data_IF_773200549254
#
_entry.id   IF_773200549254
#
_cell.length_a   1.000
_cell.length_b   1.000
_cell.length_c   1.000
_cell.angle_alpha   90.00
_cell.angle_beta   90.00
_cell.angle_gamma   90.00
#
_symmetry.space_group_name_H-M   'P 1'
#
loop_
_entity.id
_entity.type
_entity.pdbx_description
1 polymer ?
#
# COMPACT_ATOMS: atom_id res chain seq x y z
N UNK A 1 -0.44 -21.33 -4.19
CA UNK A 1 -1.85 -20.72 -4.62
C UNK A 1 -2.70 -20.73 -3.33
N UNK A 2 -2.35 -20.64 -1.77
CA UNK A 2 -2.77 -19.81 -1.03
C UNK A 2 -3.51 -18.67 -0.49
N UNK A 3 -2.45 -17.88 -1.40
CA UNK A 3 -3.26 -16.51 -1.24
C UNK A 3 -3.86 -15.61 -2.02
N UNK A 4 -4.37 -16.46 -2.91
CA UNK A 4 -5.94 -16.11 -3.63
C UNK A 4 -7.49 -16.42 -2.98
N UNK A 5 -7.03 -17.17 -1.77
CA UNK A 5 -8.31 -17.35 -1.44
C UNK A 5 -8.87 -16.17 0.05
N UNK A 6 -10.35 -16.55 0.12
CA UNK A 6 -10.85 -15.62 1.39
C UNK A 6 -10.10 -15.09 2.35
N UNK A 7 -10.07 -14.41 2.75
CA UNK A 7 -9.21 -13.92 4.44
C UNK A 7 -9.98 -15.18 5.01
N UNK A 8 -9.31 -16.02 5.88
CA UNK A 8 -9.97 -16.93 7.26
C UNK A 8 -9.53 -16.15 8.23
N UNK A 9 -8.50 -15.65 8.79
CA UNK A 9 -7.58 -15.12 9.40
C UNK A 9 -7.17 -13.69 9.58
N UNK A 10 -7.24 -13.36 10.75
CA UNK A 10 -6.49 -11.75 11.06
C UNK A 10 -5.34 -10.74 10.80
N UNK A 11 -4.28 -12.06 10.32
CA UNK A 11 -2.84 -11.77 10.05
C UNK A 11 -2.88 -12.65 8.82
N UNK A 12 -3.49 -13.25 7.93
CA UNK A 12 -3.63 -13.60 6.65
C UNK A 12 -2.79 -12.46 5.53
N UNK A 13 -2.05 -13.11 5.06
CA UNK A 13 -1.58 -12.13 3.49
C UNK A 13 -1.93 -12.97 2.19
N UNK A 14 -2.71 -11.48 1.73
CA UNK A 14 -3.58 -12.30 0.27
C UNK A 14 -2.71 -11.47 -0.70
N UNK A 15 -2.78 -11.94 -1.80
CA UNK A 15 -2.22 -11.64 -3.17
C UNK A 15 -4.12 -11.58 -3.84
N UNK A 16 -3.84 -9.94 -4.41
CA UNK A 16 -5.09 -9.73 -4.91
C UNK A 16 -4.99 -9.15 -6.60
N UNK A 17 -5.47 -9.19 -7.21
CA UNK A 17 -5.68 -8.71 -8.66
C UNK A 17 -6.64 -8.10 -9.14
N UNK A 18 -7.49 -7.70 -8.17
CA UNK A 18 -8.66 -6.81 -8.70
C UNK A 18 -8.27 -5.18 -9.33
N UNK A 19 -6.96 -4.97 -8.59
CA UNK A 19 -6.77 -3.84 -8.54
C UNK A 19 -5.34 -3.47 -9.41
N UNK A 20 -4.92 -4.73 -10.40
CA UNK A 20 -4.06 -5.51 -11.27
C UNK A 20 -4.53 -5.01 -12.41
N UNK A 21 -5.46 -4.39 -13.06
CA UNK A 21 -5.74 -3.70 -14.11
C UNK A 21 -4.96 -3.11 -14.70
N UNK A 22 -4.70 -2.83 -16.61
CA UNK A 22 -4.20 -2.10 -16.94
C UNK A 22 -5.01 -0.98 -17.38
N UNK A 23 -6.03 -0.89 -16.81
CA UNK A 23 -7.29 0.30 -17.03
C UNK A 23 -6.87 0.95 -15.78
N UNK A 24 -7.09 2.08 -15.44
CA UNK A 24 -6.36 3.25 -16.41
C UNK A 24 -5.24 3.23 -16.66
N UNK A 25 -5.00 3.25 -17.96
CA UNK A 25 -3.57 3.97 -18.15
C UNK A 25 -2.75 5.36 -17.53
N UNK A 26 -3.66 5.96 -17.04
CA UNK A 26 -3.23 7.47 -16.89
C UNK A 26 -3.86 7.31 -15.47
N UNK A 27 -3.54 8.00 -14.40
CA UNK A 27 -4.07 8.19 -13.39
C UNK A 27 -4.76 7.46 -12.25
N UNK A 28 -4.33 6.17 -12.68
CA UNK A 28 -4.62 5.01 -11.54
C UNK A 28 -4.64 5.22 -10.20
N UNK A 29 -6.08 4.66 -9.51
CA UNK A 29 -5.67 5.24 -8.16
C UNK A 29 -5.67 3.64 -7.75
N UNK A 30 -5.05 2.97 -6.65
CA UNK A 30 -4.87 1.59 -5.70
C UNK A 30 -5.33 2.24 -3.90
N UNK A 31 -6.34 1.76 -3.87
CA UNK A 31 -6.43 1.84 -2.57
C UNK A 31 -6.52 0.60 -1.72
N UNK A 32 -5.97 0.39 -0.47
CA UNK A 32 -5.61 -1.17 0.05
C UNK A 32 -6.09 -0.45 1.62
N UNK A 33 -7.07 -1.02 1.81
CA UNK A 33 -7.97 -1.13 3.22
C UNK A 33 -7.60 -2.08 3.97
N UNK A 34 -6.31 -2.03 5.11
CA UNK A 34 -6.00 -3.56 5.96
C UNK A 34 -6.87 -4.35 6.17
N UNK A 35 -8.10 -3.02 7.16
CA UNK A 35 -9.04 -4.06 7.76
C UNK A 35 -10.13 -4.66 7.09
N UNK A 36 -10.21 -4.66 5.72
CA UNK A 36 -11.61 -5.31 4.82
C UNK A 36 -11.37 -6.45 4.66
N UNK A 37 -12.95 -7.31 5.06
CA UNK A 37 -12.82 -9.03 5.00
C UNK A 37 -11.86 -8.99 6.13
N UNK A 38 -11.41 -8.74 6.69
CA UNK A 38 -10.88 -9.37 8.15
C UNK A 38 -11.76 -10.00 9.22
N UNK A 39 -11.85 -11.09 10.00
CA UNK A 39 -13.37 -11.66 10.64
C UNK A 39 -13.33 -10.83 11.64
N UNK A 40 -12.46 -9.64 12.37
CA UNK A 40 -11.93 -9.18 13.56
C UNK A 40 -12.21 -7.90 13.41
N UNK A 41 -12.78 -7.62 12.08
CA UNK A 41 -12.62 -5.66 11.41
C UNK A 41 -13.64 -4.98 12.41
N UNK A 42 -14.61 -5.54 13.02
CA UNK A 42 -15.73 -5.06 14.14
C UNK A 42 -15.19 -5.06 15.73
N UNK A 43 -14.52 -6.06 15.95
CA UNK A 43 -13.93 -6.06 17.45
C UNK A 43 -12.33 -5.96 17.70
N UNK A 44 -12.11 -4.98 16.71
CA UNK A 44 -10.58 -4.58 16.58
C UNK A 44 -9.84 -4.34 18.07
N UNK A 45 -10.58 -3.96 18.63
CA UNK A 45 -9.96 -3.89 20.44
C UNK A 45 -9.56 -5.10 21.24
N UNK A 46 -10.35 -6.29 20.60
CA UNK A 46 -9.99 -7.60 21.63
C UNK A 46 -9.46 -8.39 20.75
N UNK A 47 -8.96 -8.56 19.16
CA UNK A 47 -7.95 -9.29 18.70
C UNK A 47 -6.54 -8.72 18.80
N UNK A 48 -6.25 -9.38 19.50
CA UNK A 48 -4.18 -8.84 18.93
C UNK A 48 -3.85 -8.93 18.06
N UNK A 49 -4.11 -10.05 17.21
CA UNK A 49 -3.68 -10.40 15.82
C UNK A 49 -3.62 -9.58 14.70
N UNK A 50 -4.94 -8.85 14.74
CA UNK A 50 -5.19 -7.69 14.00
C UNK A 50 -4.71 -6.33 14.28
N UNK A 51 -3.80 -5.93 15.26
CA UNK A 51 -3.81 -4.89 16.05
C UNK A 51 -1.62 -5.09 15.78
N UNK A 52 -1.99 -6.56 16.19
CA UNK A 52 -0.36 -6.77 15.55
C UNK A 52 0.03 -6.58 14.23
N UNK A 53 -1.24 -6.79 13.24
CA UNK A 53 -0.93 -7.02 11.77
C UNK A 53 -1.22 -5.55 11.29
N UNK A 54 -2.18 -4.89 11.92
CA UNK A 54 -2.10 -3.18 11.39
C UNK A 54 -0.77 -2.55 12.04
N UNK A 55 -0.17 -3.04 12.79
CA UNK A 55 0.81 -2.23 13.29
C UNK A 55 2.12 -1.74 12.37
N UNK A 56 2.42 -0.91 12.05
CA UNK A 56 3.42 -0.29 11.41
C UNK A 56 4.07 1.13 11.74
N UNK A 57 5.97 1.07 11.53
CA UNK A 57 6.46 2.05 11.72
C UNK A 57 6.95 2.35 10.51
N UNK A 58 7.47 1.40 9.53
CA UNK A 58 7.79 1.47 8.16
C UNK A 58 6.66 0.44 6.95
N UNK A 59 6.60 1.65 6.11
CA UNK A 59 6.12 0.84 4.76
C UNK A 59 6.69 0.70 3.70
N UNK A 60 6.90 -0.37 2.70
CA UNK A 60 7.77 -0.26 1.95
C UNK A 60 6.73 -0.83 0.57
N UNK A 61 6.90 0.04 -0.74
CA UNK A 61 6.22 -0.52 -1.84
C UNK A 61 7.25 -0.92 -2.49
N UNK A 62 7.30 -1.91 -2.90
CA UNK A 62 8.31 -2.91 -3.90
C UNK A 62 7.27 -3.17 -5.46
N UNK A 63 7.81 -2.63 -6.04
CA UNK A 63 7.19 -2.97 -7.49
C UNK A 63 8.31 -3.94 -8.45
N UNK A 64 7.37 -5.45 -9.00
CA UNK A 64 8.28 -6.19 -9.14
C UNK A 64 8.45 -6.54 -10.69
N UNK A 65 7.28 -6.20 -11.42
CA UNK A 65 7.18 -5.97 -12.95
C UNK A 65 5.85 -5.02 -13.08
N UNK A 66 6.17 -4.69 -14.71
CA UNK A 66 5.05 -3.22 -15.24
C UNK A 66 4.34 -4.48 -15.56
N UNK A 67 2.80 -3.92 -15.92
CA UNK A 67 2.09 -4.34 -17.47
C UNK A 67 1.93 -4.20 -18.18
N UNK A 68 2.02 -4.85 -19.53
CA UNK A 68 2.91 -4.47 -20.49
C UNK A 68 1.35 -5.05 -21.29
N UNK A 69 1.02 -4.39 -22.47
CA UNK A 69 -0.14 -4.60 -23.27
C UNK A 69 -0.13 -5.53 -24.65
N UNK A 70 0.88 -6.28 -24.48
CA UNK A 70 1.53 -7.53 -25.28
C UNK A 70 1.79 -6.90 -26.73
N UNK A 71 1.43 -6.01 -27.47
CA UNK A 71 1.60 -5.18 -28.41
C UNK A 71 2.71 -5.20 -28.92
N UNK A 72 3.56 -4.47 -27.68
CA UNK A 72 5.00 -4.02 -28.22
C UNK A 72 5.92 -5.39 -28.38
N UNK A 73 5.56 -6.53 -27.68
CA UNK A 73 6.33 -7.45 -28.50
C UNK A 73 6.51 -8.09 -29.48
N UNK A 74 5.08 -8.25 -30.42
CA UNK A 74 5.07 -8.01 -31.78
C UNK A 74 6.12 -8.07 -32.58
N UNK A 75 7.03 -6.76 -32.23
CA UNK A 75 8.15 -6.68 -33.05
C UNK A 75 9.63 -7.70 -32.41
N UNK A 76 9.39 -8.42 -31.77
CA UNK A 76 10.67 -8.98 -30.88
C UNK A 76 10.38 -10.58 -31.33
N UNK A 77 8.88 -11.20 -31.65
CA UNK A 77 8.52 -12.33 -32.33
C UNK A 77 8.37 -12.30 -34.04
N UNK A 78 8.57 -11.21 -34.47
CA UNK A 78 9.16 -11.28 -35.86
C UNK A 78 11.00 -11.38 -36.13
N UNK A 79 10.76 -12.85 -35.69
CA UNK A 79 12.23 -13.53 -35.36
C UNK A 79 12.92 -14.15 -37.20
N UNK A 80 11.78 -13.16 -38.29
CA UNK A 80 12.36 -14.26 -39.47
C UNK A 80 12.72 -13.37 -40.55
N UNK A 81 12.86 -12.01 -40.27
CA UNK A 81 14.13 -11.85 -41.06
C UNK A 81 15.71 -11.49 -40.96
N UNK A 82 16.07 -12.43 -41.66
CA UNK A 82 17.97 -12.44 -41.68
C UNK A 82 18.57 -11.81 -42.16
N UNK A 83 18.15 -9.94 -42.36
CA UNK A 83 18.42 -8.93 -42.59
C UNK A 83 18.97 -7.96 -41.78
N UNK A 84 17.87 -8.49 -40.54
CA UNK A 84 18.22 -7.46 -39.35
C UNK A 84 19.32 -7.78 -38.73
N UNK A 85 20.23 -6.78 -39.03
CA UNK A 85 21.86 -6.92 -37.63
C UNK A 85 21.21 -7.19 -36.54
N UNK A 86 22.58 -7.18 -35.64
CA UNK A 86 22.23 -7.20 -33.93
C UNK A 86 22.59 -5.73 -33.34
N UNK A 87 23.00 -5.21 -34.18
CA UNK A 87 22.73 -3.35 -33.62
C UNK A 87 20.82 -2.59 -33.59
N UNK A 88 20.48 -3.43 -35.01
CA UNK A 88 19.23 -2.98 -34.83
C UNK A 88 18.08 -3.82 -34.12
N UNK A 89 18.03 -5.11 -33.48
CA UNK A 89 17.97 -5.77 -32.31
C UNK A 89 18.16 -5.24 -31.14
N UNK A 90 18.92 -4.55 -31.23
CA UNK A 90 19.65 -4.35 -29.47
C UNK A 90 18.54 -2.94 -29.60
N UNK A 91 18.83 -2.02 -30.62
CA UNK A 91 17.63 -0.75 -30.66
C UNK A 91 16.33 -1.19 -30.55
N UNK A 92 16.03 -1.93 -31.25
CA UNK A 92 14.30 -2.42 -30.96
C UNK A 92 13.71 -3.00 -29.27
N UNK A 93 14.50 -3.95 -29.05
CA UNK A 93 14.56 -4.07 -27.73
C UNK A 93 14.56 -2.86 -26.79
N UNK A 94 15.42 -1.71 -26.91
CA UNK A 94 15.70 -0.76 -26.08
C UNK A 94 14.41 -0.16 -26.24
N UNK A 95 14.12 0.46 -27.52
CA UNK A 95 12.85 1.24 -27.93
C UNK A 95 11.48 0.96 -27.25
N UNK A 96 11.41 -0.87 -27.52
CA UNK A 96 10.46 -1.16 -26.62
C UNK A 96 10.48 -1.60 -25.24
N UNK A 97 11.73 -1.40 -24.21
CA UNK A 97 11.80 -1.65 -22.78
C UNK A 97 11.28 -0.15 -22.24
N UNK A 98 11.90 0.84 -23.05
CA UNK A 98 11.87 2.51 -22.36
C UNK A 98 10.35 2.90 -22.42
N UNK A 99 9.51 2.05 -22.68
CA UNK A 99 7.93 2.79 -22.74
C UNK A 99 7.46 2.04 -21.29
N UNK A 100 8.26 1.56 -20.57
CA UNK A 100 7.59 0.60 -19.22
C UNK A 100 8.26 1.22 -18.19
N UNK A 101 7.82 1.86 -17.63
CA UNK A 101 7.77 2.65 -16.43
C UNK A 101 7.27 2.98 -15.39
N UNK A 102 7.42 2.70 -13.99
CA UNK A 102 6.30 3.33 -13.22
C UNK A 102 6.41 4.93 -12.72
N UNK A 103 5.43 5.37 -12.71
CA UNK A 103 4.99 6.71 -12.46
C UNK A 103 3.93 6.53 -11.10
N UNK A 104 4.58 7.26 -9.72
CA UNK A 104 3.76 7.95 -8.61
C UNK A 104 3.08 8.47 -8.27
N UNK A 105 2.22 9.40 -8.63
CA UNK A 105 2.06 10.54 -8.14
C UNK A 105 2.01 11.28 -6.81
N UNK A 106 1.41 10.46 -5.62
CA UNK A 106 1.33 10.84 -4.56
C UNK A 106 1.05 9.40 -3.48
N UNK A 107 1.62 9.19 -2.55
CA UNK A 107 1.13 7.92 -1.36
C UNK A 107 0.43 8.93 -0.27
N UNK A 108 -1.52 8.68 0.04
CA UNK A 108 -1.60 8.35 1.55
C UNK A 108 -1.28 7.45 2.53
N UNK A 109 -1.33 7.67 3.42
CA UNK A 109 -1.39 6.76 4.29
C UNK A 109 -2.25 7.10 5.56
N UNK A 110 -3.30 6.71 5.58
CA UNK A 110 -3.85 6.58 6.46
C UNK A 110 -3.66 5.56 8.26
N UNK A 111 -3.53 6.66 8.83
CA UNK A 111 -3.41 5.81 10.49
C UNK A 111 -3.67 6.69 11.53
N UNK A 112 -3.56 5.77 12.75
CA UNK A 112 -3.16 6.49 13.96
C UNK A 112 -1.99 6.03 14.92
N UNK A 113 -1.79 6.70 16.34
CA UNK A 113 -0.38 6.80 16.95
C UNK A 113 -1.14 5.18 18.16
N UNK A 114 -0.66 4.59 18.28
CA UNK A 114 -0.83 3.07 19.10
C UNK A 114 -0.62 3.72 20.52
N UNK A 115 -1.51 4.25 20.99
CA UNK A 115 -1.43 4.53 22.46
C UNK A 115 -2.10 3.66 23.79
N UNK A 116 -2.69 2.67 23.33
CA UNK A 116 -3.50 1.61 23.85
C UNK A 116 -4.51 1.77 24.72
N UNK A 117 -5.03 2.62 24.36
CA UNK A 117 -6.13 3.14 24.94
C UNK A 117 -5.68 4.53 26.13
N UNK A 118 -4.54 5.08 26.58
CA UNK A 118 -3.89 5.46 27.28
C UNK A 118 -4.10 7.12 26.92
N UNK A 119 -4.22 7.56 25.95
CA UNK A 119 -4.12 8.73 25.51
C UNK A 119 -5.35 8.80 24.46
N UNK A 120 -5.64 10.10 23.96
CA UNK A 120 -6.29 10.85 22.97
C UNK A 120 -6.06 11.52 21.83
N UNK A 121 -4.72 11.81 22.21
CA UNK A 121 -3.95 12.43 21.00
C UNK A 121 -2.71 12.52 21.13
N UNK A 122 -1.92 12.95 20.20
CA UNK A 122 -0.83 12.13 19.77
C UNK A 122 0.41 13.50 19.31
N UNK A 123 1.01 13.95 20.09
CA UNK A 123 1.45 15.67 19.64
C UNK A 123 3.27 15.08 19.77
N UNK A 124 3.73 16.34 19.34
CA UNK A 124 5.61 16.42 18.98
C UNK A 124 5.73 16.84 20.93
N UNK A 125 6.34 15.90 21.56
CA UNK A 125 6.53 16.38 22.62
C UNK A 125 7.91 16.65 23.36
N UNK A 126 8.70 16.01 22.47
CA UNK A 126 9.90 16.68 22.46
C UNK A 126 10.60 17.22 20.77
N UNK A 127 11.41 18.64 21.84
CA UNK A 127 11.48 19.56 20.61
C UNK A 127 12.82 19.07 19.60
N UNK A 128 14.03 18.46 20.20
CA UNK A 128 14.82 17.79 19.21
C UNK A 128 14.30 16.76 18.45
N UNK A 129 13.35 15.95 18.51
CA UNK A 129 12.88 14.68 17.44
C UNK A 129 11.63 15.49 16.97
N UNK A 130 11.39 16.91 16.15
CA UNK A 130 10.05 17.25 15.34
C UNK A 130 9.47 16.09 14.37
N UNK A 131 9.78 15.40 14.20
CA UNK A 131 9.08 14.45 13.55
C UNK A 131 9.04 13.29 13.66
N UNK A 132 8.88 13.28 15.94
CA UNK A 132 8.41 11.77 16.27
C UNK A 132 7.04 12.53 16.87
N UNK A 133 6.09 11.72 16.91
CA UNK A 133 4.84 11.82 17.28
C UNK A 133 4.62 11.15 18.68
N UNK A 134 4.44 11.64 20.21
CA UNK A 134 4.31 10.72 21.03
C UNK A 134 3.14 10.43 21.61
N UNK A 135 2.36 9.97 22.70
CA UNK A 135 1.05 10.23 22.90
C UNK A 135 1.51 10.64 24.19
N UNK A 136 0.23 11.68 24.38
CA UNK A 136 0.46 12.42 25.77
C UNK A 136 -0.89 11.44 26.70
N UNK A 137 0.37 10.53 27.18
CA UNK A 137 -0.47 9.35 28.09
C UNK A 137 -1.10 10.31 29.24
N UNK A 138 -2.53 9.82 29.37
CA UNK A 138 -2.99 10.40 30.43
C UNK A 138 -3.94 9.03 31.45
N UNK A 139 -4.40 8.81 32.75
CA UNK A 139 -5.09 7.73 32.87
C UNK A 139 -6.58 8.22 32.16
N UNK A 140 -7.27 7.80 31.39
CA UNK A 140 -8.55 8.46 30.95
C UNK A 140 -9.75 7.73 31.92
N UNK A 141 -9.69 8.22 33.03
CA UNK A 141 -11.11 8.38 33.35
C UNK A 141 -12.02 8.86 32.93
N UNK A 142 -12.97 7.85 33.09
CA UNK A 142 -14.40 8.11 31.92
C UNK A 142 -15.16 9.67 31.99
N UNK A 143 -14.60 10.94 33.13
CA UNK A 143 -14.96 11.92 33.06
C UNK A 143 -14.70 12.77 31.69
N UNK A 144 -13.12 12.73 31.20
CA UNK A 144 -12.73 13.29 29.75
C UNK A 144 -13.59 13.35 28.47
N UNK A 145 -15.11 13.94 29.13
CA UNK A 145 -15.62 14.01 27.67
C UNK A 145 -15.95 15.28 27.35
N UNK A 146 -14.58 16.17 27.53
CA UNK A 146 -14.62 17.94 27.53
C UNK A 146 -13.93 17.82 25.84
N UNK A 147 -13.91 16.71 24.78
CA UNK A 147 -13.06 16.95 23.75
C UNK A 147 -14.09 16.53 22.40
N UNK A 148 -15.37 16.14 22.73
CA UNK A 148 -16.20 15.78 22.01
C UNK A 148 -17.42 16.92 21.48
N UNK A 149 -17.19 18.34 22.47
CA UNK A 149 -18.06 19.28 22.10
C UNK A 149 -17.44 20.50 21.07
N UNK A 150 -15.99 20.67 20.13
CA UNK A 150 -15.74 21.55 19.56
C UNK A 150 -15.70 21.55 18.25
N UNK A 151 -16.52 20.32 17.47
CA UNK A 151 -17.00 20.24 16.40
C UNK A 151 -18.14 20.24 15.74
N UNK A 152 -18.66 20.83 16.39
CA UNK A 152 -20.56 21.47 15.88
C UNK A 152 -19.98 22.99 14.74
#
# INVERSE_FOLDING_TARGET
MESLSPISEDDRVVCRSDLAGIHPLENAEMVIKILEHRPSRFKFSSSEALQNFTRATNVRIRLLGTRTLQGHLMHLNDRTDPTVTRRVREQIIWKSLAKYFYSIKEILMGGRCVCNGHAGTCDILDPRRPRTLLCRCSILSSTDTRLEEKEK
#
